data_IF_723507069111
#
_entry.id   IF_723507069111
#
_cell.length_a   1.000
_cell.length_b   1.000
_cell.length_c   1.000
_cell.angle_alpha   90.00
_cell.angle_beta   90.00
_cell.angle_gamma   90.00
#
_symmetry.space_group_name_H-M   'P 1'
#
loop_
_entity.id
_entity.type
_entity.pdbx_description
1 polymer ?
#
# COMPACT_ATOMS: atom_id res chain seq x y z
N UNK A 1 -18.54 -11.78 -10.03
CA UNK A 1 -17.94 -12.10 -8.80
C UNK A 1 -16.94 -11.36 -8.30
N UNK A 2 -16.96 -10.55 -7.36
CA UNK A 2 -16.15 -9.88 -6.89
C UNK A 2 -15.09 -10.17 -6.48
N UNK A 3 -13.92 -10.00 -7.03
CA UNK A 3 -12.31 -10.39 -6.47
C UNK A 3 -11.67 -9.19 -5.43
N UNK A 4 -11.17 -9.27 -4.36
CA UNK A 4 -10.84 -9.04 -3.45
C UNK A 4 -9.39 -9.15 -2.99
N UNK A 5 -8.08 -8.58 -3.12
CA UNK A 5 -6.97 -9.29 -2.35
C UNK A 5 -7.01 -7.85 -1.16
N UNK A 6 -6.33 -8.74 0.20
CA UNK A 6 -6.52 -8.04 1.11
C UNK A 6 -5.04 -8.51 1.69
N UNK A 7 -4.48 -7.58 2.40
CA UNK A 7 -3.02 -8.06 3.05
C UNK A 7 -2.71 -7.12 4.25
N UNK A 8 -2.01 -6.93 4.47
CA UNK A 8 -1.31 -6.19 6.11
C UNK A 8 0.44 -6.83 6.57
N UNK A 9 0.59 -5.93 7.82
CA UNK A 9 1.83 -5.86 8.05
C UNK A 9 2.78 -6.06 7.21
N UNK A 10 3.10 -5.85 6.34
CA UNK A 10 4.17 -5.43 5.37
C UNK A 10 5.51 -5.23 6.14
N UNK A 11 5.52 -4.70 7.18
CA UNK A 11 7.01 -4.33 7.99
C UNK A 11 7.98 -3.92 6.97
N UNK A 12 8.31 -3.57 6.36
CA UNK A 12 8.97 -3.73 5.01
C UNK A 12 10.64 -3.28 5.43
N UNK A 13 10.77 -2.52 6.46
CA UNK A 13 12.11 -1.65 6.86
C UNK A 13 12.58 -2.47 8.11
N UNK A 14 11.73 -3.80 8.45
CA UNK A 14 12.29 -4.98 9.27
C UNK A 14 14.07 -5.73 9.35
N UNK A 15 14.67 -4.55 9.47
CA UNK A 15 15.93 -4.83 8.79
C UNK A 15 16.93 -4.47 9.87
N UNK A 16 17.08 -5.00 11.31
CA UNK A 16 18.23 -4.30 11.91
C UNK A 16 19.77 -5.09 11.80
N UNK A 17 19.99 -6.18 11.51
CA UNK A 17 21.08 -6.41 11.37
C UNK A 17 21.34 -7.25 9.58
N UNK A 18 22.59 -7.18 8.79
CA UNK A 18 22.10 -8.42 7.61
C UNK A 18 23.54 -7.62 6.34
N UNK A 19 23.67 -8.75 5.85
CA UNK A 19 24.30 -8.08 5.04
C UNK A 19 23.52 -7.58 3.48
N UNK A 20 24.15 -6.40 2.98
CA UNK A 20 23.48 -5.49 1.86
C UNK A 20 23.49 -6.01 0.63
N UNK A 21 22.51 -6.42 -0.47
CA UNK A 21 22.91 -6.33 -1.22
C UNK A 21 23.64 -5.42 -2.16
N UNK A 22 24.84 -5.82 -3.15
CA UNK A 22 25.65 -4.95 -3.59
C UNK A 22 25.32 -3.78 -4.92
N UNK A 23 24.18 -4.77 -5.68
CA UNK A 23 23.20 -3.89 -6.57
C UNK A 23 22.49 -3.30 -6.05
N UNK A 24 21.24 -3.61 -5.21
CA UNK A 24 20.68 -2.18 -4.82
C UNK A 24 21.04 -2.07 -3.41
N UNK A 25 22.19 -2.08 -2.72
CA UNK A 25 22.28 -1.49 -1.75
C UNK A 25 21.23 -1.45 -0.73
N UNK A 26 20.36 -2.63 -0.64
CA UNK A 26 19.47 -2.78 0.39
C UNK A 26 19.90 -3.84 1.54
N UNK A 27 19.46 -4.24 2.32
CA UNK A 27 19.79 -5.39 3.17
C UNK A 27 18.86 -6.27 2.81
N UNK A 28 19.37 -7.32 2.31
CA UNK A 28 19.19 -8.78 1.97
C UNK A 28 17.56 -9.57 2.26
N UNK A 29 17.53 -9.36 3.90
CA UNK A 29 16.27 -9.34 4.28
C UNK A 29 14.77 -8.36 3.75
N UNK A 30 15.73 -7.08 3.94
CA UNK A 30 14.55 -6.15 2.85
C UNK A 30 14.19 -6.88 1.77
N UNK A 31 14.79 -7.76 0.61
CA UNK A 31 14.99 -8.32 -0.67
C UNK A 31 13.88 -9.44 -0.01
N UNK A 32 13.75 -9.91 0.51
CA UNK A 32 12.39 -11.04 0.96
C UNK A 32 11.36 -10.55 1.00
N UNK A 33 10.92 -9.07 2.31
CA UNK A 33 9.95 -8.72 2.13
C UNK A 33 9.47 -8.24 1.03
N UNK A 34 10.27 -7.37 0.31
CA UNK A 34 9.77 -6.59 -1.39
C UNK A 34 9.88 -7.76 -2.12
N UNK A 35 10.04 -8.88 -2.18
CA UNK A 35 9.68 -10.19 -2.86
C UNK A 35 8.64 -10.52 -2.76
N UNK A 36 7.90 -10.78 -2.03
CA UNK A 36 6.90 -11.46 -0.82
C UNK A 36 5.58 -10.25 -1.25
N UNK A 37 6.09 -8.44 -1.09
CA UNK A 37 5.30 -7.94 -1.75
C UNK A 37 4.71 -7.71 -3.13
N UNK A 38 5.76 -8.22 -3.64
CA UNK A 38 5.97 -8.02 -5.68
C UNK A 38 4.85 -8.94 -5.70
N UNK A 39 5.45 -10.51 -5.29
CA UNK A 39 4.07 -11.54 -5.84
C UNK A 39 2.47 -11.18 -5.42
N UNK A 40 2.61 -10.49 -3.97
CA UNK A 40 0.64 -9.89 -3.88
C UNK A 40 0.72 -9.36 -4.99
N UNK A 41 1.44 -8.29 -5.25
CA UNK A 41 1.14 -7.03 -6.09
C UNK A 41 1.02 -7.76 -8.05
N UNK A 42 1.74 -8.69 -8.19
CA UNK A 42 1.67 -9.38 -9.37
C UNK A 42 0.06 -10.03 -9.24
N UNK A 43 -0.08 -10.98 -8.59
CA UNK A 43 -1.80 -11.61 -8.02
C UNK A 43 -2.40 -10.70 -8.47
N UNK A 44 -2.31 -9.44 -8.09
CA UNK A 44 -4.10 -8.48 -8.32
C UNK A 44 -3.47 -7.69 -9.85
N UNK A 45 -2.33 -7.90 -10.50
CA UNK A 45 -2.25 -7.43 -11.99
C UNK A 45 -2.37 -8.57 -12.43
N UNK A 46 -2.15 -9.93 -12.48
CA UNK A 46 -2.46 -11.02 -13.17
C UNK A 46 -4.19 -11.50 -13.55
N UNK A 47 -4.62 -11.63 -12.61
CA UNK A 47 -5.99 -11.60 -12.09
C UNK A 47 -6.68 -10.51 -11.67
N UNK A 48 -6.96 -9.36 -12.13
CA UNK A 48 -7.20 -7.83 -11.92
C UNK A 48 -8.04 -7.80 -10.51
N UNK A 49 -7.68 -7.65 -9.79
CA UNK A 49 -8.41 -7.31 -8.54
C UNK A 49 -9.68 -6.48 -8.39
N UNK A 50 -10.73 -6.41 -8.11
CA UNK A 50 -11.84 -5.34 -8.14
C UNK A 50 -11.76 -4.32 -7.34
N UNK A 51 -11.02 -4.86 -5.97
CA UNK A 51 -10.35 -4.08 -5.23
C UNK A 51 -8.83 -4.49 -4.37
N UNK A 52 -8.09 -3.64 -3.88
CA UNK A 52 -7.08 -4.24 -3.30
C UNK A 52 -6.88 -3.02 -2.21
N UNK A 53 -6.83 -4.09 -0.68
CA UNK A 53 -7.14 -3.48 0.78
C UNK A 53 -5.83 -3.81 1.31
N UNK A 54 -4.81 -2.75 1.98
CA UNK A 54 -3.84 -3.11 2.54
C UNK A 54 -4.62 -2.45 4.16
N UNK A 55 -4.18 -3.46 5.23
CA UNK A 55 -5.14 -3.48 6.34
C UNK A 55 -3.97 -2.71 7.60
N UNK A 56 -3.02 -2.10 7.13
CA UNK A 56 -2.10 -1.75 7.47
C UNK A 56 -0.58 -2.35 7.98
N UNK A 57 0.38 -1.30 8.63
CA UNK A 57 1.56 -1.65 9.30
C UNK A 57 2.12 -1.86 8.42
N UNK A 58 2.58 -0.79 6.94
CA UNK A 58 3.42 -1.03 6.16
C UNK A 58 4.96 -1.19 6.70
N UNK A 59 5.31 0.08 7.76
CA UNK A 59 6.43 -0.30 8.64
C UNK A 59 6.68 -0.20 9.87
N UNK A 60 7.76 -0.95 10.18
CA UNK A 60 8.05 -1.40 11.72
C UNK A 60 7.84 0.20 12.46
N UNK A 61 8.67 1.37 11.72
CA UNK A 61 9.12 2.29 12.21
C UNK A 61 8.25 3.41 11.90
N UNK A 62 8.09 4.40 12.61
CA UNK A 62 6.78 5.81 12.24
C UNK A 62 7.76 6.70 11.37
N UNK A 63 8.77 6.52 11.74
CA UNK A 63 9.45 7.34 10.47
C UNK A 63 10.53 6.54 9.53
N UNK A 64 10.49 5.85 8.98
CA UNK A 64 10.73 5.06 7.76
C UNK A 64 11.99 5.58 7.27
N UNK A 65 12.93 4.91 6.41
CA UNK A 65 13.92 5.81 5.28
C UNK A 65 13.46 5.91 4.42
N UNK A 66 13.76 7.32 3.70
CA UNK A 66 13.54 7.35 2.66
C UNK A 66 13.41 6.71 1.04
N UNK A 67 14.33 5.60 1.72
CA UNK A 67 14.48 4.03 1.03
C UNK A 67 13.08 3.47 0.37
N UNK A 68 13.03 2.73 1.94
CA UNK A 68 11.48 2.06 2.22
C UNK A 68 10.44 2.59 1.60
N UNK A 69 10.43 3.99 1.60
CA UNK A 69 8.94 4.93 1.48
C UNK A 69 8.96 4.77 -0.04
N UNK A 70 10.38 4.50 -0.89
CA UNK A 70 10.35 4.99 -2.49
C UNK A 70 9.59 3.33 -2.64
N UNK A 71 10.39 2.12 -2.08
CA UNK A 71 10.42 0.71 -2.48
C UNK A 71 8.50 0.73 -2.35
N UNK A 72 7.47 1.20 -1.16
CA UNK A 72 6.88 0.74 -0.63
C UNK A 72 6.16 1.53 -1.96
N UNK A 73 6.07 2.96 -1.95
CA UNK A 73 5.26 3.70 -3.30
C UNK A 73 5.32 3.22 -4.56
N UNK A 74 6.62 2.62 -4.82
CA UNK A 74 6.78 1.99 -6.65
C UNK A 74 5.66 1.39 -6.43
N UNK A 75 5.72 0.32 -5.48
CA UNK A 75 4.33 -0.78 -5.79
C UNK A 75 2.85 -0.38 -5.60
N UNK A 76 2.84 0.62 -4.61
CA UNK A 76 1.61 1.01 -4.71
C UNK A 76 0.84 1.41 -6.31
N UNK A 77 2.10 2.33 -6.73
CA UNK A 77 1.98 3.30 -7.96
C UNK A 77 1.74 1.98 -9.00
N UNK A 78 1.80 0.82 -9.21
CA UNK A 78 1.88 -0.10 -10.00
C UNK A 78 0.29 -0.35 -9.91
N UNK A 79 -0.17 -0.75 -8.60
CA UNK A 79 -2.24 -0.62 -8.51
C UNK A 79 -2.60 0.25 -9.34
N UNK A 80 -1.91 1.51 -9.19
CA UNK A 80 -2.86 2.81 -9.29
C UNK A 80 -2.38 2.74 -10.92
N UNK A 81 -1.24 2.67 -11.23
CA UNK A 81 -1.37 2.60 -12.66
C UNK A 81 -2.29 1.69 -13.88
N UNK A 82 -2.35 0.85 -12.89
CA UNK A 82 -3.26 -0.50 -13.18
C UNK A 82 -4.56 -0.12 -13.36
N UNK A 83 -5.06 0.82 -12.91
CA UNK A 83 -6.16 1.53 -12.54
C UNK A 83 -7.16 0.95 -11.73
N UNK A 84 -6.02 0.01 -10.52
CA UNK A 84 -7.13 -0.71 -9.61
C UNK A 84 -7.19 0.09 -8.19
N UNK A 85 -8.43 -0.05 -7.92
CA UNK A 85 -9.03 0.82 -6.64
C UNK A 85 -7.96 -0.16 -5.81
N UNK A 86 -7.27 0.67 -4.63
CA UNK A 86 -6.88 0.53 -3.66
C UNK A 86 -7.02 1.45 -2.58
N UNK A 87 -7.31 0.60 -1.27
CA UNK A 87 -7.95 0.91 0.24
C UNK A 87 -6.12 1.05 1.02
N UNK A 88 -5.87 2.11 1.29
CA UNK A 88 -4.40 1.94 2.35
C UNK A 88 -5.37 2.58 4.09
N UNK A 89 -5.46 1.26 5.08
CA UNK A 89 -5.70 1.76 6.04
C UNK A 89 -3.89 1.52 6.42
N UNK A 90 -4.57 2.76 7.45
CA UNK A 90 -3.51 3.29 8.03
C UNK A 90 -3.45 2.37 9.95
N UNK A 91 -2.22 1.76 10.00
CA UNK A 91 -1.85 0.72 10.93
C UNK A 91 -1.18 1.58 12.68
N UNK A 92 -1.26 0.88 13.27
CA UNK A 92 -0.76 1.45 14.68
C UNK A 92 0.70 2.18 14.11
N UNK A 93 1.85 1.43 13.63
CA UNK A 93 2.80 1.79 13.38
C UNK A 93 3.11 2.00 12.47
N UNK A 94 2.18 2.85 11.75
CA UNK A 94 1.96 3.81 10.65
C UNK A 94 1.82 5.15 11.52
N UNK A 95 0.63 5.13 12.18
CA UNK A 95 0.77 6.26 13.01
C UNK A 95 1.53 7.49 13.49
N UNK A 96 1.16 8.56 13.53
CA UNK A 96 2.64 9.41 14.02
C UNK A 96 1.93 9.60 15.83
N UNK A 97 2.95 9.34 16.78
CA UNK A 97 2.41 9.75 18.08
C UNK A 97 1.43 11.24 18.65
N UNK A 98 2.02 12.29 17.73
CA UNK A 98 1.50 13.49 17.73
C UNK A 98 0.49 13.55 16.95
N UNK A 99 -0.59 14.36 17.80
CA UNK A 99 -1.46 14.49 17.34
C UNK A 99 -1.47 15.63 16.17
N UNK A 100 -2.10 15.85 14.80
CA UNK A 100 -1.89 16.34 13.65
C UNK A 100 -0.50 16.30 12.85
N UNK A 101 0.40 15.53 12.98
CA UNK A 101 1.53 14.77 12.46
C UNK A 101 1.04 13.76 11.35
N UNK A 102 1.68 14.52 10.30
CA UNK A 102 1.75 13.40 8.85
C UNK A 102 2.44 12.18 9.35
N UNK A 103 1.75 10.90 9.08
CA UNK A 103 1.92 9.49 8.74
C UNK A 103 2.77 9.48 7.50
N UNK A 104 3.41 7.58 7.68
CA UNK A 104 4.06 7.36 6.65
C UNK A 104 3.09 7.53 5.61
N UNK A 105 2.66 7.16 5.44
CA UNK A 105 0.98 6.92 4.25
C UNK A 105 0.37 8.04 3.78
N UNK A 106 0.66 9.08 4.35
CA UNK A 106 0.14 10.40 4.30
C UNK A 106 0.27 11.05 2.62
N UNK A 107 1.83 10.98 2.35
CA UNK A 107 2.06 10.98 0.72
C UNK A 107 1.12 10.62 -0.32
N UNK A 108 0.20 9.72 -0.36
CA UNK A 108 -1.04 9.45 -0.94
C UNK A 108 -1.94 10.17 -1.14
N UNK A 109 -2.24 10.23 -0.07
CA UNK A 109 -3.79 11.45 -0.06
C UNK A 109 -2.77 12.71 -0.72
N UNK A 110 -1.90 13.77 -0.07
CA UNK A 110 -1.08 14.93 -0.69
C UNK A 110 -0.86 14.88 -1.83
N UNK A 111 -0.27 13.58 -2.87
CA UNK A 111 -0.01 13.53 -4.16
C UNK A 111 -1.28 13.68 -5.01
N UNK A 112 -2.73 13.14 -4.29
CA UNK A 112 -3.77 12.43 -4.75
C UNK A 112 -3.36 12.09 -5.70
N UNK A 113 -2.95 10.29 -5.27
CA UNK A 113 -2.40 9.38 -6.27
C UNK A 113 -3.85 8.95 -7.10
N UNK A 114 -4.04 8.71 -8.03
CA UNK A 114 -5.29 8.17 -8.87
C UNK A 114 -5.29 6.65 -8.64
N UNK A 115 -6.55 6.15 -8.09
CA UNK A 115 -7.40 5.31 -7.39
C UNK A 115 -6.78 4.54 -6.54
N UNK A 116 -6.15 5.58 -5.62
CA UNK A 116 -5.31 5.27 -3.88
C UNK A 116 -6.22 5.96 -3.09
N UNK A 117 -6.71 5.35 -1.80
CA UNK A 117 -7.23 6.62 -1.17
C UNK A 117 -6.51 5.69 0.45
N UNK A 118 -6.45 6.64 0.72
CA UNK A 118 -5.37 5.97 2.47
C UNK A 118 -7.08 6.61 3.64
N UNK A 119 -7.01 5.78 4.44
CA UNK A 119 -7.77 6.18 5.45
C UNK A 119 -7.00 6.01 7.06
N UNK A 120 -7.04 6.83 7.84
CA UNK A 120 -6.91 7.05 8.97
C UNK A 120 -7.79 7.01 10.35
N UNK A 121 -8.57 7.00 9.51
CA UNK A 121 -9.95 7.22 10.82
C UNK A 121 -10.91 6.11 10.28
N UNK A 122 -11.60 5.47 10.99
CA UNK A 122 -13.00 4.52 10.83
C UNK A 122 -14.01 5.22 9.71
N UNK A 123 -14.22 4.68 8.81
CA UNK A 123 -15.01 5.73 7.94
C UNK A 123 -15.88 4.40 7.38
N UNK A 124 -17.39 4.84 6.82
CA UNK A 124 -18.43 4.40 6.27
C UNK A 124 -18.12 4.34 4.38
N UNK A 125 -17.73 3.38 4.18
CA UNK A 125 -17.52 3.33 2.09
C UNK A 125 -18.72 2.99 2.02
N UNK A 126 -19.49 3.77 0.78
CA UNK A 126 -20.72 3.44 -0.04
C UNK A 126 -19.97 2.45 -1.46
N UNK A 127 -21.28 2.23 -1.77
CA UNK A 127 -20.78 1.64 -3.27
C UNK A 127 -19.99 3.07 -4.17
N UNK A 128 -20.74 3.82 -4.09
CA UNK A 128 -20.66 5.07 -4.69
C UNK A 128 -18.86 5.45 -4.46
N UNK A 129 -18.68 5.54 -3.06
CA UNK A 129 -17.24 6.30 -2.77
C UNK A 129 -16.36 4.72 -3.48
N UNK A 130 -16.56 3.63 -3.68
CA UNK A 130 -15.44 2.35 -4.04
C UNK A 130 -15.62 2.97 -5.56
N UNK A 131 -16.53 3.00 -6.35
CA UNK A 131 -16.95 3.54 -7.46
C UNK A 131 -15.74 4.59 -7.98
N UNK A 132 -15.98 5.46 -7.26
CA UNK A 132 -15.31 6.91 -7.71
C UNK A 132 -13.73 6.35 -7.70
N UNK A 133 -13.21 5.20 -7.17
CA UNK A 133 -11.67 5.26 -6.86
C UNK A 133 -11.67 3.95 -8.69
N UNK A 134 -12.54 3.89 -8.97
CA UNK A 134 -12.32 2.89 -10.46
C UNK A 134 -11.58 3.81 -11.38
N UNK A 135 -11.39 3.09 -12.55
CA UNK A 135 -11.04 4.32 -13.59
C UNK A 135 -12.39 4.69 -14.43
N UNK A 136 -12.80 5.54 -14.94
CA UNK A 136 -14.31 5.78 -16.04
C UNK A 136 -15.10 4.11 -16.82
N UNK A 137 -13.80 3.60 -17.34
CA UNK A 137 -14.06 2.32 -17.83
C UNK A 137 -14.41 0.90 -17.14
N UNK A 138 -14.30 1.27 -16.10
CA UNK A 138 -14.05 0.07 -14.85
C UNK A 138 -15.50 0.09 -13.82
N UNK A 139 -16.45 -0.81 -14.36
CA UNK A 139 -17.80 -1.07 -12.86
C UNK A 139 -17.17 -1.79 -11.92
N UNK A 140 -17.35 -1.34 -10.54
CA UNK A 140 -17.27 -2.13 -9.18
C UNK A 140 -18.51 -2.98 -8.79
N UNK A 141 -18.66 -4.21 -9.32
CA UNK A 141 -19.86 -5.11 -9.42
C UNK A 141 -19.54 -5.72 -7.85
N UNK A 142 -20.18 -4.96 -6.84
CA UNK A 142 -20.12 -5.02 -5.66
C UNK A 142 -21.58 -6.07 -5.27
N UNK A 143 -21.57 -6.92 -5.72
CA UNK A 143 -22.91 -8.01 -5.10
C UNK A 143 -22.61 -9.00 -4.23
#
# INVERSE_FOLDING_TARGET
MTNILHFADAHIDMANYGRHDPETGLPVRIMDFLSSLDEIIEAALQEPADLVIFAGDAYKDRNPAPTFQREWGRRIMRLSQAGIPTLLLVGNHDLSPAVGRAHALSEFSTLDVPHVRTLDEPIFLSAADLSALCPPDRELNLQ
#
